data_IF_382144270066
#
_entry.id   IF_382144270066
#
_cell.length_a   1.000
_cell.length_b   1.000
_cell.length_c   1.000
_cell.angle_alpha   90.00
_cell.angle_beta   90.00
_cell.angle_gamma   90.00
#
_symmetry.space_group_name_H-M   'P 1'
#
loop_
_entity.id
_entity.type
_entity.pdbx_description
1 polymer ?
#
# COMPACT_ATOMS: atom_id res chain seq x y z
N UNK A 1 13.37 -27.45 -0.80
CA UNK A 1 15.11 -26.82 -0.32
C UNK A 1 14.73 -25.37 -0.63
N UNK A 2 15.71 -24.65 -0.27
CA UNK A 2 15.49 -23.28 -0.96
C UNK A 2 17.14 -22.98 -1.59
N UNK A 3 16.83 -21.60 -1.96
CA UNK A 3 18.43 -21.21 -2.32
C UNK A 3 18.86 -19.70 -1.81
N UNK A 4 19.82 -19.90 -0.66
CA UNK A 4 20.01 -18.81 -0.03
C UNK A 4 21.53 -18.80 -0.23
N UNK A 5 21.73 -17.31 -0.37
CA UNK A 5 23.48 -17.06 -0.82
C UNK A 5 24.40 -18.09 -1.76
N UNK A 6 23.36 -18.31 -2.64
CA UNK A 6 23.94 -19.28 -3.49
C UNK A 6 23.83 -20.99 -3.17
N UNK A 7 23.89 -21.49 -2.07
CA UNK A 7 23.67 -22.59 -1.72
C UNK A 7 21.67 -23.29 -1.69
N UNK A 8 21.45 -24.32 -2.02
CA UNK A 8 20.68 -25.15 -1.99
C UNK A 8 20.35 -25.50 -0.48
N UNK A 9 19.29 -25.33 0.60
CA UNK A 9 19.39 -25.57 1.56
C UNK A 9 18.18 -26.14 1.78
N UNK A 10 18.45 -27.50 3.28
CA UNK A 10 17.04 -28.25 3.50
C UNK A 10 16.91 -27.20 5.06
N UNK A 11 15.54 -27.22 5.06
CA UNK A 11 14.72 -26.28 6.52
C UNK A 11 15.65 -26.77 7.52
N UNK A 12 16.18 -27.98 7.49
CA UNK A 12 16.95 -28.20 8.94
C UNK A 12 18.35 -27.40 8.83
N UNK A 13 18.90 -27.49 7.53
CA UNK A 13 20.26 -26.75 7.55
C UNK A 13 20.28 -25.21 7.78
N UNK A 14 19.42 -24.92 7.16
CA UNK A 14 18.56 -22.92 7.47
C UNK A 14 18.98 -22.72 9.11
N UNK A 15 17.64 -23.94 9.96
CA UNK A 15 17.82 -24.53 11.29
C UNK A 15 18.91 -24.06 12.07
N UNK A 16 19.92 -25.02 11.84
CA UNK A 16 20.73 -25.31 12.32
C UNK A 16 21.98 -24.32 12.36
N UNK A 17 21.82 -23.11 10.77
CA UNK A 17 22.60 -22.12 10.83
C UNK A 17 22.02 -20.97 11.05
N UNK A 18 21.19 -21.17 11.94
CA UNK A 18 20.39 -19.46 12.52
C UNK A 18 19.68 -19.27 14.01
N UNK A 19 19.78 -18.43 14.54
CA UNK A 19 19.19 -18.42 15.66
C UNK A 19 17.73 -18.40 15.51
N UNK A 20 17.32 -17.61 14.89
CA UNK A 20 15.91 -17.57 14.58
C UNK A 20 15.97 -17.38 12.60
N UNK A 21 14.56 -17.62 11.83
CA UNK A 21 14.50 -17.71 10.58
C UNK A 21 14.24 -16.29 10.23
N UNK A 22 13.81 -15.46 10.94
CA UNK A 22 13.81 -14.00 11.28
C UNK A 22 14.85 -12.97 10.63
N UNK A 23 16.21 -13.67 10.99
CA UNK A 23 16.97 -12.83 10.60
C UNK A 23 17.08 -12.73 8.94
N UNK A 24 16.83 -14.22 8.11
CA UNK A 24 16.44 -14.41 6.56
C UNK A 24 15.30 -14.00 6.13
N UNK A 25 14.06 -13.97 6.55
CA UNK A 25 12.82 -13.96 5.92
C UNK A 25 11.80 -14.09 7.03
N UNK A 26 10.67 -12.99 6.49
CA UNK A 26 9.21 -13.34 7.54
C UNK A 26 8.79 -11.97 7.31
N UNK A 27 7.85 -11.89 8.18
CA UNK A 27 6.73 -10.33 8.16
C UNK A 27 7.10 -9.75 9.38
N UNK A 28 7.24 -8.04 9.49
CA UNK A 28 7.73 -7.59 10.58
C UNK A 28 6.46 -6.51 10.33
N UNK A 29 5.28 -5.95 11.38
CA UNK A 29 4.79 -4.47 11.15
C UNK A 29 5.38 -3.64 11.76
N UNK A 30 5.95 -2.17 10.92
CA UNK A 30 6.42 -1.18 11.40
C UNK A 30 5.50 0.10 11.22
N UNK A 31 6.05 1.10 12.20
CA UNK A 31 5.20 2.39 11.83
C UNK A 31 6.29 3.26 11.67
N UNK A 32 5.63 4.16 10.73
CA UNK A 32 6.26 4.99 9.70
C UNK A 32 6.59 6.32 10.77
N UNK A 33 7.50 7.02 10.82
CA UNK A 33 7.67 7.85 11.97
C UNK A 33 7.82 9.68 11.92
N UNK A 34 7.62 9.82 10.54
CA UNK A 34 8.18 10.86 10.20
C UNK A 34 6.80 11.37 8.68
N UNK A 35 7.60 12.97 9.03
CA UNK A 35 7.11 13.36 7.46
C UNK A 35 5.28 13.20 7.27
N UNK A 36 4.77 13.72 5.81
CA UNK A 36 2.97 13.29 5.34
C UNK A 36 3.39 11.49 6.15
N UNK A 37 3.96 10.86 6.26
CA UNK A 37 3.42 9.22 6.55
C UNK A 37 3.52 8.70 7.38
N UNK A 38 3.92 9.85 8.46
CA UNK A 38 4.19 9.66 10.11
C UNK A 38 2.47 8.86 10.49
N UNK A 39 2.66 7.84 11.61
CA UNK A 39 1.71 6.60 11.61
C UNK A 39 0.85 5.80 11.01
N UNK A 40 1.80 5.50 9.66
CA UNK A 40 1.07 4.86 8.81
C UNK A 40 2.27 3.56 9.36
N UNK A 41 1.00 2.52 9.22
CA UNK A 41 1.88 1.24 9.60
C UNK A 41 1.99 0.52 8.51
N UNK A 42 2.58 -0.51 8.29
CA UNK A 42 3.22 -1.40 6.99
C UNK A 42 3.34 -2.76 7.61
N UNK A 43 3.57 -3.30 6.70
CA UNK A 43 4.11 -5.06 7.00
C UNK A 43 5.02 -5.15 5.86
N UNK A 44 6.34 -5.18 6.38
CA UNK A 44 7.90 -5.57 6.11
C UNK A 44 7.78 -6.73 5.71
N UNK A 45 7.47 -7.46 3.94
CA UNK A 45 7.41 -8.84 3.61
C UNK A 45 9.24 -9.20 2.98
N UNK A 46 10.26 -10.21 3.63
CA UNK A 46 11.18 -10.71 3.38
C UNK A 46 11.48 -12.08 3.22
N UNK A 47 11.70 -12.55 1.56
CA UNK A 47 11.31 -13.80 1.78
C UNK A 47 12.41 -14.53 1.59
N UNK A 48 13.82 -13.91 1.88
CA UNK A 48 14.91 -14.47 2.12
C UNK A 48 15.88 -14.87 0.72
N UNK A 49 15.10 -15.31 -0.53
CA UNK A 49 15.54 -15.39 -1.65
C UNK A 49 15.84 -14.21 -2.21
N UNK A 50 15.76 -12.60 -2.29
CA UNK A 50 15.64 -11.39 -2.65
C UNK A 50 14.60 -10.72 -2.94
N UNK A 51 13.23 -11.23 -3.14
CA UNK A 51 12.03 -10.35 -2.94
C UNK A 51 11.58 -9.91 -1.61
N UNK A 52 11.49 -9.03 -1.50
CA UNK A 52 11.32 -7.70 -0.49
C UNK A 52 10.25 -6.87 -0.92
N UNK A 53 9.28 -6.42 -0.13
CA UNK A 53 8.26 -5.46 -0.25
C UNK A 53 7.88 -5.10 0.93
N UNK A 54 6.75 -4.09 1.03
CA UNK A 54 6.40 -3.65 2.28
C UNK A 54 4.43 -3.02 1.71
N UNK A 55 3.38 -3.70 2.64
CA UNK A 55 2.39 -3.86 2.41
C UNK A 55 1.69 -2.51 3.17
N UNK A 56 1.39 -1.81 2.78
CA UNK A 56 0.47 -0.39 3.73
C UNK A 56 -1.07 -0.64 4.31
N UNK A 57 -0.69 -1.07 5.74
CA UNK A 57 -2.13 -1.61 6.52
C UNK A 57 -2.87 -0.42 6.26
N UNK A 58 -2.81 1.07 6.10
CA UNK A 58 -3.64 1.80 6.43
C UNK A 58 -3.64 2.92 5.36
N UNK A 59 -3.52 1.51 4.23
CA UNK A 59 -3.86 2.08 2.57
C UNK A 59 -4.25 1.05 1.92
N UNK A 60 -5.07 0.38 2.41
CA UNK A 60 -5.72 -1.11 1.62
C UNK A 60 -4.81 -1.92 1.24
N UNK A 61 -3.90 -1.90 2.10
CA UNK A 61 -2.81 -3.04 1.85
C UNK A 61 -1.84 -3.24 0.62
N UNK A 62 -2.11 -1.78 0.15
CA UNK A 62 -1.13 -1.22 -1.33
C UNK A 62 0.13 -1.55 -1.51
N UNK A 63 0.72 -2.16 -2.46
CA UNK A 63 1.84 -1.89 -2.48
C UNK A 63 3.03 -0.94 -2.81
N UNK A 64 3.66 -0.49 -1.17
CA UNK A 64 4.86 0.14 -1.35
C UNK A 64 6.03 -0.05 -1.94
N UNK A 65 7.11 -0.28 -1.49
CA UNK A 65 8.13 -0.42 -1.50
C UNK A 65 8.57 -1.85 -1.93
N UNK A 66 9.35 -2.16 -2.84
CA UNK A 66 8.97 -3.50 -3.82
C UNK A 66 10.53 -3.90 -4.45
N UNK A 67 11.22 -4.61 -3.76
CA UNK A 67 12.80 -4.71 -4.15
C UNK A 67 12.93 -6.37 -4.65
N UNK A 68 13.85 -6.83 -5.72
CA UNK A 68 14.27 -7.85 -6.06
C UNK A 68 15.96 -7.85 -6.28
N UNK A 69 16.48 -8.12 -5.23
CA UNK A 69 18.03 -8.43 -4.63
C UNK A 69 18.10 -6.90 -4.65
N UNK A 70 17.65 -6.20 -4.32
CA UNK A 70 18.15 -4.45 -4.16
C UNK A 70 17.80 -3.63 -5.19
N UNK A 71 17.12 -4.43 -6.49
CA UNK A 71 16.76 -3.29 -7.48
C UNK A 71 15.07 -3.02 -7.13
N UNK A 72 14.86 -1.68 -7.23
CA UNK A 72 13.96 -1.56 -7.15
C UNK A 72 12.60 -1.95 -8.47
N UNK A 73 11.96 -1.96 -7.88
CA UNK A 73 10.64 -2.33 -8.91
C UNK A 73 8.96 -1.26 -8.64
N UNK A 74 8.53 -0.75 -9.55
CA UNK A 74 7.35 0.40 -9.28
C UNK A 74 8.28 1.64 -9.19
N UNK A 75 7.42 2.82 -8.96
CA UNK A 75 7.15 4.20 -8.50
C UNK A 75 7.17 4.44 -7.52
N UNK A 76 7.84 5.39 -7.38
CA UNK A 76 7.78 6.54 -5.78
C UNK A 76 7.20 8.19 -6.18
N UNK A 77 6.27 8.43 -5.81
CA UNK A 77 6.11 10.09 -6.58
C UNK A 77 6.80 10.91 -5.48
N UNK A 78 6.86 12.06 -5.67
CA UNK A 78 7.11 12.99 -4.73
C UNK A 78 6.32 13.54 -3.75
N UNK A 79 4.97 12.73 -3.58
CA UNK A 79 4.36 12.97 -2.76
C UNK A 79 4.30 12.27 -1.42
N UNK A 80 5.03 11.09 -1.76
CA UNK A 80 5.46 10.23 -0.61
C UNK A 80 4.11 9.25 -0.42
N UNK A 81 4.20 8.04 0.92
CA UNK A 81 2.91 7.62 1.30
C UNK A 81 2.17 8.31 1.90
N UNK A 82 1.69 9.84 1.58
CA UNK A 82 0.77 10.39 2.50
C UNK A 82 -0.28 9.56 3.91
N UNK A 83 -0.39 9.62 4.96
CA UNK A 83 -1.16 9.07 5.81
C UNK A 83 -2.59 9.46 5.49
N UNK A 84 -3.50 8.52 5.54
CA UNK A 84 -4.98 9.09 4.47
C UNK A 84 -5.86 9.79 5.79
N UNK A 85 -5.36 10.40 6.83
CA UNK A 85 -5.91 11.06 7.81
C UNK A 85 -5.11 12.65 7.26
N UNK A 86 -4.27 12.54 6.09
CA UNK A 86 -4.05 13.87 5.61
C UNK A 86 -4.90 14.42 3.99
N UNK A 87 -5.51 13.17 3.77
CA UNK A 87 -5.89 13.28 2.76
C UNK A 87 -7.72 13.98 2.48
N UNK A 88 -7.55 14.85 1.44
CA UNK A 88 -9.01 15.44 1.03
C UNK A 88 -9.62 14.89 0.20
N UNK A 89 -10.99 14.54 0.12
CA UNK A 89 -11.30 13.45 -0.63
C UNK A 89 -12.28 14.25 -1.94
N UNK A 90 -12.87 15.70 -1.28
CA UNK A 90 -13.18 16.32 -2.30
C UNK A 90 -12.36 17.55 -2.88
N UNK A 91 -10.72 17.73 -2.31
CA UNK A 91 -9.90 18.78 -2.63
C UNK A 91 -9.58 18.70 -4.30
N UNK A 92 -9.13 19.77 -5.03
CA UNK A 92 -8.96 20.08 -5.98
C UNK A 92 -9.80 19.38 -6.95
N UNK A 93 -11.32 19.75 -6.89
CA UNK A 93 -12.42 19.42 -7.77
C UNK A 93 -12.14 17.65 -7.91
N UNK A 94 -11.87 17.09 -6.99
CA UNK A 94 -12.43 15.41 -6.89
C UNK A 94 -10.81 15.14 -7.73
N UNK A 95 -9.99 15.78 -7.40
CA UNK A 95 -8.46 15.58 -7.80
C UNK A 95 -7.19 15.20 -7.01
N UNK A 96 -7.49 15.36 -5.75
CA UNK A 96 -6.70 15.40 -4.79
C UNK A 96 -5.98 14.09 -4.50
N UNK A 97 -6.80 12.82 -4.64
CA UNK A 97 -6.39 11.48 -4.56
C UNK A 97 -4.68 11.56 -5.49
N UNK A 98 -4.30 12.64 -6.79
CA UNK A 98 -2.95 12.74 -7.12
C UNK A 98 -2.25 12.79 -5.89
N UNK A 99 -2.31 13.70 -4.96
CA UNK A 99 -1.47 13.97 -3.73
C UNK A 99 -1.31 13.04 -2.77
N UNK A 100 -1.51 11.29 -3.01
CA UNK A 100 -1.85 10.18 -2.58
C UNK A 100 -0.85 9.27 -3.38
N UNK A 101 -0.63 9.26 -4.82
CA UNK A 101 -0.60 8.55 -5.60
C UNK A 101 0.81 8.11 -5.76
N UNK A 102 1.12 6.93 -4.93
CA UNK A 102 2.76 6.47 -4.62
C UNK A 102 2.72 5.02 -4.51
N UNK A 103 3.66 4.30 -4.90
CA UNK A 103 4.09 2.87 -4.65
C UNK A 103 3.70 1.75 -5.93
N UNK A 104 4.49 0.54 -5.72
CA UNK A 104 4.17 -0.43 -6.84
C UNK A 104 2.49 -0.42 -7.20
N UNK A 105 1.47 -0.89 -6.05
CA UNK A 105 0.44 -1.11 -6.33
C UNK A 105 -0.27 0.02 -5.87
N UNK A 106 -1.64 0.62 -6.20
CA UNK A 106 -2.03 1.53 -5.40
C UNK A 106 -3.65 1.41 -5.67
N UNK A 107 -4.65 0.69 -4.72
CA UNK A 107 -5.89 0.80 -5.24
C UNK A 107 -6.85 2.07 -5.07
N UNK A 108 -7.31 1.83 -6.45
CA UNK A 108 -8.34 2.84 -6.95
C UNK A 108 -10.04 2.05 -7.24
N UNK A 109 -10.13 2.44 -5.66
CA UNK A 109 -11.82 2.26 -5.18
C UNK A 109 -11.92 1.87 -3.63
N UNK A 110 -12.97 1.61 -3.47
CA UNK A 110 -14.15 0.98 -4.23
C UNK A 110 -15.40 1.62 -4.28
N UNK A 111 -15.73 2.44 -3.61
CA UNK A 111 -17.03 3.44 -3.83
C UNK A 111 -17.33 4.10 -5.22
N UNK A 112 -15.95 4.04 -5.99
CA UNK A 112 -15.93 4.93 -7.35
C UNK A 112 -15.05 3.96 -7.79
N UNK A 113 -14.39 3.95 -9.20
CA UNK A 113 -13.58 3.87 -9.64
C UNK A 113 -13.19 4.97 -10.94
N UNK A 114 -11.96 4.94 -11.52
CA UNK A 114 -11.45 5.90 -12.77
C UNK A 114 -12.04 7.44 -12.11
N UNK A 115 -11.76 8.47 -13.41
CA UNK A 115 -11.85 9.79 -13.36
C UNK A 115 -13.30 10.23 -12.37
N UNK A 116 -13.45 11.41 -11.54
CA UNK A 116 -14.27 12.26 -11.03
C UNK A 116 -16.08 11.77 -12.00
N UNK A 117 -16.45 12.01 -11.45
CA UNK A 117 -18.08 11.85 -11.71
C UNK A 117 -19.32 12.07 -11.00
N UNK A 118 -19.98 12.72 -11.63
CA UNK A 118 -21.44 13.48 -10.95
C UNK A 118 -22.29 12.23 -11.26
N UNK A 119 -23.37 11.87 -10.32
CA UNK A 119 -24.31 10.63 -10.41
C UNK A 119 -25.63 10.95 -9.70
N UNK A 120 -26.40 10.58 -10.35
CA UNK A 120 -27.50 10.96 -9.44
C UNK A 120 -27.60 9.61 -8.29
N UNK A 121 -28.45 10.65 -7.38
CA UNK A 121 -28.79 9.53 -6.20
C UNK A 121 -29.77 9.09 -6.03
N UNK A 122 -30.64 8.61 -6.48
CA UNK A 122 -31.66 7.98 -6.26
C UNK A 122 -31.88 6.71 -5.60
N UNK A 123 -30.43 5.93 -6.10
CA UNK A 123 -30.47 4.95 -5.22
C UNK A 123 -30.08 4.91 -3.70
N UNK A 124 -29.88 5.42 -3.44
CA UNK A 124 -29.73 5.93 -1.80
C UNK A 124 -30.89 5.97 -1.14
N UNK A 125 -31.86 6.15 -2.01
CA UNK A 125 -33.41 5.96 -1.10
C UNK A 125 -33.30 7.75 -0.37
N UNK A 126 -32.54 8.58 -0.56
CA UNK A 126 -32.25 9.73 0.47
C UNK A 126 -32.86 11.00 -0.06
N UNK A 127 -34.40 11.63 0.11
CA UNK A 127 -34.49 12.58 -0.76
C UNK A 127 -33.83 13.66 -0.79
N UNK A 128 -33.23 14.09 0.52
CA UNK A 128 -32.35 15.25 0.47
C UNK A 128 -31.04 15.47 -0.54
N UNK A 129 -30.91 14.27 -0.83
CA UNK A 129 -29.63 14.29 -1.80
C UNK A 129 -30.11 13.87 -3.10
N UNK A 130 -29.70 14.52 -3.80
CA UNK A 130 -30.19 14.33 -5.30
C UNK A 130 -29.06 13.63 -6.16
N UNK A 131 -27.82 14.37 -5.87
CA UNK A 131 -26.68 13.92 -7.00
C UNK A 131 -25.68 13.15 -5.71
N UNK A 132 -25.06 12.29 -6.34
CA UNK A 132 -23.61 12.20 -5.60
C UNK A 132 -22.00 12.39 -6.53
N UNK A 133 -21.14 13.35 -6.22
CA UNK A 133 -19.47 13.66 -6.73
C UNK A 133 -18.75 12.71 -6.23
N UNK A 134 -18.47 11.91 -7.18
CA UNK A 134 -17.41 10.65 -6.66
C UNK A 134 -15.85 11.65 -6.93
N UNK A 135 -15.28 11.54 -6.58
CA UNK A 135 -13.92 12.26 -6.79
C UNK A 135 -12.75 10.57 -7.48
N UNK A 136 -11.82 11.02 -8.31
CA UNK A 136 -10.77 10.50 -8.74
C UNK A 136 -10.42 9.01 -8.42
N UNK A 137 -10.83 7.83 -8.39
CA UNK A 137 -10.44 6.69 -8.20
C UNK A 137 -11.26 6.35 -6.79
N UNK A 138 -12.36 7.40 -6.52
CA UNK A 138 -13.14 6.70 -5.35
C UNK A 138 -12.05 6.67 -3.57
N UNK A 139 -13.12 6.31 -2.78
CA UNK A 139 -12.97 6.15 -1.50
C UNK A 139 -12.79 4.34 -1.04
N UNK A 140 -11.66 4.01 -0.41
CA UNK A 140 -11.56 2.80 -0.22
C UNK A 140 -12.35 2.49 1.13
N UNK A 141 -12.54 3.42 1.77
CA UNK A 141 -13.45 3.40 3.17
C UNK A 141 -14.18 4.40 4.13
N UNK A 142 -14.73 4.60 4.60
CA UNK A 142 -15.77 5.72 6.14
C UNK A 142 -14.54 6.84 6.95
#
# INVERSE_FOLDING_TARGET
MVKLYGQTLSRRQVAERSGMLSQFAGVRLMTLGDGVERGIRMLEFRTGSGLRFTALVDRALDIADCEYKGQAIGWHSPSGFRHPGLHDYEGEDGFAWGRSFSGLLVTCGLDHILGRNEVPAENYHYPGRKTVVHSLHGRIGT
#
